data_IF_081674206922
#
_entry.id   IF_081674206922
#
_cell.length_a   1.000
_cell.length_b   1.000
_cell.length_c   1.000
_cell.angle_alpha   90.00
_cell.angle_beta   90.00
_cell.angle_gamma   90.00
#
_symmetry.space_group_name_H-M   'P 1'
#
loop_
_entity.id
_entity.type
_entity.pdbx_description
1 polymer ?
#
# COMPACT_ATOMS: atom_id res chain seq x y z
N UNK A 1 -9.91 -8.74 19.94
CA UNK A 1 -9.76 -8.47 18.54
C UNK A 1 -10.55 -7.05 18.10
N UNK A 2 -9.72 -6.62 17.72
CA UNK A 2 -10.15 -4.79 17.57
C UNK A 2 -10.80 -4.86 16.15
N UNK A 3 -11.67 -4.22 16.11
CA UNK A 3 -12.08 -4.09 14.82
C UNK A 3 -12.06 -3.16 14.29
N UNK A 4 -10.92 -3.87 13.13
CA UNK A 4 -10.33 -2.47 11.76
C UNK A 4 -10.96 -1.41 11.65
N UNK A 5 -11.07 -0.80 12.32
CA UNK A 5 -12.17 0.80 11.70
C UNK A 5 -11.25 1.53 10.45
N UNK A 6 -12.09 1.19 9.23
CA UNK A 6 -11.82 2.07 7.97
C UNK A 6 -12.34 3.37 8.20
N UNK A 7 -11.63 4.27 7.85
CA UNK A 7 -11.59 5.42 8.06
C UNK A 7 -12.88 6.56 6.60
N UNK A 8 -13.47 7.24 6.86
CA UNK A 8 -14.63 7.70 6.07
C UNK A 8 -14.85 9.17 6.65
N UNK A 9 -14.25 10.10 5.78
CA UNK A 9 -14.57 11.71 5.74
C UNK A 9 -14.63 11.82 4.11
N UNK A 10 -16.03 12.70 4.23
CA UNK A 10 -15.94 13.64 3.03
C UNK A 10 -14.80 13.72 2.27
N UNK A 11 -13.74 14.68 2.39
CA UNK A 11 -12.74 15.39 1.98
C UNK A 11 -11.18 14.21 2.18
N UNK A 12 -10.89 13.18 2.78
CA UNK A 12 -10.61 11.99 2.75
C UNK A 12 -11.11 11.38 1.29
N UNK A 13 -12.26 10.94 1.59
CA UNK A 13 -12.29 9.60 0.38
C UNK A 13 -13.01 10.43 -0.83
N UNK A 14 -12.71 11.78 -1.15
CA UNK A 14 -12.48 12.41 -2.41
C UNK A 14 -11.23 12.46 -2.76
N UNK A 15 -9.90 12.88 -1.43
CA UNK A 15 -8.59 12.65 -1.89
C UNK A 15 -8.39 11.18 -2.57
N UNK A 16 -8.81 9.89 -1.30
CA UNK A 16 -8.27 8.85 -2.07
C UNK A 16 -9.06 8.42 -3.42
N UNK A 17 -9.85 8.87 -3.72
CA UNK A 17 -10.37 9.00 -5.20
C UNK A 17 -10.09 9.49 -6.42
N UNK A 18 -9.86 10.38 -5.91
CA UNK A 18 -8.68 11.58 -6.66
C UNK A 18 -6.93 10.45 -7.00
N UNK A 19 -6.90 10.10 -6.29
CA UNK A 19 -5.07 9.54 -6.53
C UNK A 19 -6.04 8.09 -7.11
N UNK A 20 -6.80 7.12 -6.65
CA UNK A 20 -6.87 6.30 -7.73
C UNK A 20 -7.35 6.23 -9.03
N UNK A 21 -8.56 7.79 -9.00
CA UNK A 21 -8.47 7.79 -10.52
C UNK A 21 -7.57 8.03 -11.52
N UNK A 22 -6.24 8.70 -10.64
CA UNK A 22 -4.80 9.12 -11.46
C UNK A 22 -4.44 7.34 -11.89
N UNK A 23 -4.42 6.44 -10.85
CA UNK A 23 -3.35 5.27 -11.09
C UNK A 23 -4.16 4.18 -11.18
N UNK A 24 -5.15 4.28 -11.33
CA UNK A 24 -6.42 3.26 -11.55
C UNK A 24 -7.54 3.66 -12.75
N UNK A 25 -7.27 4.11 -13.99
CA UNK A 25 -8.01 4.51 -14.60
C UNK A 25 -9.10 3.60 -15.29
N UNK A 26 -8.83 2.04 -15.75
CA UNK A 26 -8.78 1.11 -15.49
C UNK A 26 -10.44 0.55 -14.84
N UNK A 27 -10.44 0.93 -13.72
CA UNK A 27 -10.77 0.09 -12.52
C UNK A 27 -10.24 -0.72 -11.96
N UNK A 28 -9.31 -1.55 -12.14
CA UNK A 28 -8.42 -3.16 -11.79
C UNK A 28 -9.33 -3.79 -10.54
N UNK A 29 -8.93 -2.28 -9.62
CA UNK A 29 -9.00 -2.91 -8.11
C UNK A 29 -10.50 -2.24 -8.46
N UNK A 30 -11.25 -3.12 -7.66
CA UNK A 30 -12.78 -3.47 -7.39
C UNK A 30 -12.93 -1.88 -6.09
N UNK A 31 -11.73 -2.09 -4.86
CA UNK A 31 -12.34 -0.73 -4.14
C UNK A 31 -10.97 -0.38 -3.39
N UNK A 32 -10.64 0.83 -3.02
CA UNK A 32 -9.65 1.06 -2.56
C UNK A 32 -10.04 1.47 -1.45
N UNK A 33 -9.47 1.27 -0.20
CA UNK A 33 -10.03 2.12 1.08
C UNK A 33 -8.79 2.16 2.18
N UNK A 34 -8.69 3.20 3.20
CA UNK A 34 -8.23 3.59 4.14
C UNK A 34 -8.30 2.89 5.12
N UNK A 35 -7.68 2.47 6.10
CA UNK A 35 -7.94 1.48 7.51
C UNK A 35 -6.96 1.68 8.60
N UNK A 36 -7.57 2.74 9.65
CA UNK A 36 -7.05 3.19 10.87
C UNK A 36 -6.07 1.67 10.84
N UNK A 37 -4.96 1.38 11.09
CA UNK A 37 -3.83 0.42 11.20
C UNK A 37 -2.61 1.39 11.47
N UNK A 38 -2.13 1.36 12.60
CA UNK A 38 -0.62 2.25 12.45
C UNK A 38 0.66 1.76 12.27
N UNK A 39 0.40 0.21 11.53
CA UNK A 39 1.54 -0.31 10.77
C UNK A 39 1.88 0.36 9.32
N UNK A 40 3.07 0.55 8.99
CA UNK A 40 3.19 1.03 7.54
C UNK A 40 2.75 -0.01 6.79
N UNK A 41 2.61 -0.51 5.94
CA UNK A 41 1.45 -1.37 5.22
C UNK A 41 0.61 -0.90 4.24
N UNK A 42 0.88 -1.41 3.37
CA UNK A 42 -1.04 -1.33 2.26
C UNK A 42 -0.99 -2.82 1.69
N UNK A 43 -1.89 -3.56 1.58
CA UNK A 43 -2.55 -5.16 1.54
C UNK A 43 -3.43 -4.66 0.39
N UNK A 44 -3.54 -5.44 -0.53
CA UNK A 44 -4.12 -6.48 -2.08
C UNK A 44 -4.65 -7.87 -1.22
N UNK A 45 -5.75 -7.77 -1.08
CA UNK A 45 -7.03 -9.01 -0.61
C UNK A 45 -7.55 -9.23 -2.13
N UNK A 46 -7.92 -10.83 -2.22
CA UNK A 46 -8.55 -11.61 -3.40
C UNK A 46 -9.78 -10.54 -3.71
N UNK A 47 -10.13 -10.92 -5.03
CA UNK A 47 -11.35 -10.05 -5.64
C UNK A 47 -10.85 -8.37 -5.81
N UNK A 48 -9.76 -7.81 -5.76
CA UNK A 48 -9.11 -6.85 -6.22
C UNK A 48 -9.15 -5.79 -5.09
N UNK A 49 -9.58 -5.85 -3.58
CA UNK A 49 -9.52 -4.81 -2.77
C UNK A 49 -8.52 -4.18 -2.15
N UNK A 50 -8.16 -3.43 -2.29
CA UNK A 50 -6.59 -2.66 -1.92
C UNK A 50 -6.99 -2.23 -0.30
N UNK A 51 -6.12 -2.12 0.36
CA UNK A 51 -6.10 -1.11 1.91
C UNK A 51 -5.02 -0.78 2.10
N UNK A 52 -5.46 0.59 2.21
CA UNK A 52 -4.02 1.52 2.60
C UNK A 52 -4.13 1.64 3.99
N UNK A 53 -3.15 1.51 4.81
CA UNK A 53 -3.29 1.83 6.05
C UNK A 53 -2.35 3.36 6.14
N UNK A 54 -3.20 3.60 7.53
CA UNK A 54 -3.32 4.72 8.04
C UNK A 54 -1.35 5.27 8.57
N UNK A 55 -1.12 4.08 8.95
CA UNK A 55 0.42 4.34 9.17
C UNK A 55 1.30 4.42 7.88
N UNK A 56 0.95 3.98 7.07
CA UNK A 56 1.68 4.23 5.63
C UNK A 56 1.55 5.39 5.27
N UNK A 57 0.31 5.95 5.60
CA UNK A 57 -0.61 7.36 4.75
C UNK A 57 0.40 8.79 5.90
N UNK A 58 0.77 8.41 7.53
CA UNK A 58 1.15 9.00 8.27
C UNK A 58 3.20 9.02 8.21
N UNK A 59 3.49 7.99 7.39
CA UNK A 59 5.06 7.55 7.28
C UNK A 59 5.43 8.14 6.37
N UNK A 60 4.73 8.44 5.11
CA UNK A 60 5.05 9.15 4.10
C UNK A 60 5.38 10.59 4.28
N UNK A 61 6.17 10.92 3.54
CA UNK A 61 6.62 12.58 3.33
C UNK A 61 6.06 13.25 2.32
N UNK A 62 5.36 12.45 1.37
CA UNK A 62 4.80 13.01 0.34
C UNK A 62 3.42 12.60 -0.39
N UNK A 63 2.81 12.73 -0.99
CA UNK A 63 1.34 12.00 -1.47
C UNK A 63 1.66 10.70 -2.85
N UNK A 64 3.45 10.98 -3.36
CA UNK A 64 3.73 10.62 -4.40
C UNK A 64 4.29 9.47 -4.09
N UNK A 65 4.89 9.02 -2.55
CA UNK A 65 5.15 8.04 -2.03
C UNK A 65 3.96 7.00 -2.14
N UNK A 66 3.17 7.42 -1.40
CA UNK A 66 1.70 6.30 -1.52
C UNK A 66 1.18 6.71 -2.67
N UNK A 67 1.06 7.39 -3.69
CA UNK A 67 1.19 6.85 -5.18
C UNK A 67 1.84 5.90 -5.98
N UNK A 68 2.79 5.70 -5.45
CA UNK A 68 3.98 4.63 -5.40
C UNK A 68 3.59 3.24 -4.49
N UNK A 69 3.09 3.42 -3.59
CA UNK A 69 2.95 2.09 -2.65
C UNK A 69 1.56 1.66 -3.28
N UNK A 70 0.76 2.50 -3.47
CA UNK A 70 -0.88 2.19 -4.79
C UNK A 70 -0.79 1.78 -5.93
N UNK A 71 0.87 2.10 -7.33
CA UNK A 71 0.78 1.57 -7.98
C UNK A 71 1.12 0.32 -8.28
N UNK A 72 1.77 -0.21 -7.08
CA UNK A 72 2.21 -0.98 -6.73
C UNK A 72 1.63 -2.71 -6.42
N UNK A 73 0.49 -1.90 -5.41
CA UNK A 73 -0.62 -2.70 -4.90
C UNK A 73 -1.39 -3.13 -6.26
N UNK A 74 -1.95 -2.19 -7.03
CA UNK A 74 -2.58 -2.16 -8.63
C UNK A 74 -1.82 -3.61 -9.29
N UNK A 75 -0.66 -3.30 -9.12
CA UNK A 75 0.31 -4.63 -9.88
C UNK A 75 -0.44 -5.84 -9.09
N UNK A 76 -0.23 -6.28 -7.81
CA UNK A 76 -0.69 -7.92 -7.72
C UNK A 76 -2.18 -7.68 -7.86
N UNK A 77 -3.01 -6.74 -7.74
CA UNK A 77 -4.64 -6.84 -8.87
C UNK A 77 -4.36 -7.40 -9.86
N UNK A 78 -3.43 -6.73 -10.77
CA UNK A 78 -3.36 -6.67 -12.47
C UNK A 78 -2.64 -8.37 -12.17
N UNK A 79 -2.06 -9.29 -11.54
CA UNK A 79 -1.15 -10.14 -12.03
C UNK A 79 -1.75 -11.02 -11.12
N UNK A 80 -2.67 -10.64 -9.70
CA UNK A 80 -3.68 -11.67 -9.17
C UNK A 80 -2.71 -12.66 -8.32
N UNK A 81 -1.68 -11.69 -7.85
CA UNK A 81 -0.80 -11.98 -6.94
C UNK A 81 -1.34 -12.94 -5.66
N UNK A 82 -1.94 -12.07 -4.64
CA UNK A 82 -2.94 -12.56 -3.25
C UNK A 82 -3.49 -13.70 -3.66
N UNK A 83 -4.37 -13.80 -5.22
CA UNK A 83 -4.81 -15.63 -5.09
C UNK A 83 -4.00 -16.42 -5.17
N UNK A 84 -2.64 -16.13 -5.96
CA UNK A 84 -2.36 -17.19 -6.13
C UNK A 84 -0.86 -17.75 -4.89
N UNK A 85 -0.95 -16.65 -3.87
CA UNK A 85 -0.05 -16.78 -3.13
C UNK A 85 -1.38 -17.75 -1.76
N UNK A 86 -2.61 -17.11 -1.85
CA UNK A 86 -3.53 -18.00 -0.98
C UNK A 86 -3.78 -19.38 -1.33
N UNK A 87 -3.58 -19.51 -2.91
CA UNK A 87 -3.67 -21.29 -3.50
C UNK A 87 -2.47 -21.87 -3.11
N UNK A 88 -1.49 -21.22 -3.15
CA UNK A 88 -0.47 -21.72 -2.72
C UNK A 88 -0.26 -22.10 -1.18
N UNK A 89 -0.01 -21.51 -0.28
CA UNK A 89 -0.50 -21.69 1.04
C UNK A 89 -1.86 -22.94 1.53
N UNK A 90 -2.98 -22.90 0.85
CA UNK A 90 -4.34 -23.49 0.76
C UNK A 90 -3.45 -24.84 0.44
N UNK A 91 -3.36 -25.23 -0.60
CA UNK A 91 -2.26 -26.41 -1.68
C UNK A 91 -1.72 -27.08 -0.42
N UNK A 92 -0.57 -26.49 0.29
CA UNK A 92 0.46 -27.00 1.31
C UNK A 92 -0.56 -27.11 2.69
N UNK A 93 -1.46 -26.30 3.23
CA UNK A 93 -2.38 -26.77 3.69
C UNK A 93 -2.96 -28.22 3.99
N UNK A 94 -3.34 -28.55 2.66
CA UNK A 94 -3.97 -29.51 2.80
C UNK A 94 -3.05 -30.82 2.47
N UNK A 95 -2.07 -30.74 2.37
CA UNK A 95 -0.71 -31.43 1.94
C UNK A 95 -0.36 -31.65 3.40
N UNK A 96 -0.43 -30.62 4.28
CA UNK A 96 0.49 -30.73 5.57
C UNK A 96 -1.19 -31.08 6.77
N UNK A 97 -2.26 -31.47 6.19
CA UNK A 97 -3.30 -32.24 7.13
C UNK A 97 -4.02 -31.00 7.41
N UNK A 98 -4.08 -29.16 7.10
CA UNK A 98 -4.87 -28.28 8.48
C UNK A 98 -5.36 -27.61 7.22
N UNK A 99 -6.86 -27.67 7.56
CA UNK A 99 -8.08 -26.99 7.35
C UNK A 99 -9.07 -26.54 8.36
N UNK A 100 -8.82 -25.46 8.97
CA UNK A 100 -10.01 -24.79 9.71
C UNK A 100 -9.87 -23.11 9.30
N UNK A 101 -11.00 -22.10 9.04
CA UNK A 101 -10.97 -20.85 8.19
C UNK A 101 -11.76 -20.33 9.09
N UNK A 102 -11.18 -18.95 10.52
CA UNK A 102 -12.06 -17.86 10.51
C UNK A 102 -11.59 -16.75 10.15
N UNK A 103 -12.55 -16.04 9.66
CA UNK A 103 -12.14 -14.28 9.09
C UNK A 103 -10.93 -13.39 9.54
N UNK A 104 -10.42 -13.69 10.78
CA UNK A 104 -9.65 -12.61 11.40
C UNK A 104 -7.97 -14.00 10.87
N UNK A 105 -8.12 -15.23 10.52
CA UNK A 105 -7.15 -16.00 10.11
C UNK A 105 -6.83 -16.08 8.38
N UNK A 106 -7.80 -15.66 7.78
CA UNK A 106 -7.84 -15.07 6.41
C UNK A 106 -6.75 -13.32 6.39
N UNK A 107 -7.40 -12.70 7.37
CA UNK A 107 -6.15 -11.96 6.92
C UNK A 107 -4.81 -11.81 7.41
N UNK A 108 -4.64 -12.35 8.85
CA UNK A 108 -3.63 -13.11 8.87
C UNK A 108 -2.63 -13.54 8.23
N UNK A 109 -3.45 -14.37 7.19
CA UNK A 109 -2.57 -15.42 6.47
C UNK A 109 -2.74 -14.27 5.14
N UNK A 110 -3.05 -13.60 4.53
CA UNK A 110 -2.72 -12.52 3.58
C UNK A 110 -1.60 -11.63 3.76
N UNK A 111 -1.41 -11.17 5.08
CA UNK A 111 -0.76 -10.53 5.88
C UNK A 111 0.90 -11.08 5.80
N UNK A 112 0.67 -12.41 5.88
CA UNK A 112 1.64 -13.50 6.03
C UNK A 112 2.14 -13.93 4.51
N UNK A 113 1.80 -13.98 3.61
CA UNK A 113 2.57 -13.97 1.93
C UNK A 113 3.42 -13.17 2.03
N UNK A 114 4.69 -13.83 1.51
CA UNK A 114 5.35 -13.07 0.60
C UNK A 114 5.28 -13.51 -0.79
N UNK A 115 5.65 -12.41 -1.42
CA UNK A 115 5.77 -12.33 -2.91
C UNK A 115 7.01 -12.60 -3.51
N UNK A 116 7.16 -13.06 -4.51
CA UNK A 116 8.16 -13.99 -5.07
C UNK A 116 8.66 -12.89 -5.87
N UNK A 117 10.18 -12.87 -6.14
CA UNK A 117 10.79 -11.25 -6.15
C UNK A 117 10.19 -11.26 -7.80
N UNK A 118 9.92 -12.26 -8.61
CA UNK A 118 9.51 -12.13 -10.20
C UNK A 118 7.63 -11.44 -10.17
N UNK A 119 7.20 -11.34 -9.16
CA UNK A 119 5.73 -10.69 -9.38
C UNK A 119 6.16 -9.67 -8.31
N UNK A 120 7.00 -9.14 -7.22
CA UNK A 120 7.40 -7.81 -6.76
C UNK A 120 7.92 -7.05 -7.90
N UNK A 121 8.73 -7.69 -8.71
CA UNK A 121 9.48 -6.64 -10.11
C UNK A 121 8.41 -6.48 -11.24
N UNK A 122 7.38 -7.09 -11.42
CA UNK A 122 6.22 -7.06 -12.59
C UNK A 122 4.93 -6.14 -11.65
N UNK A 123 5.09 -6.22 -10.17
CA UNK A 123 4.21 -5.13 -9.29
C UNK A 123 4.61 -3.86 -9.73
N UNK A 124 6.33 -3.25 -8.97
CA UNK A 124 7.30 -2.53 -9.23
C UNK A 124 7.29 -1.90 -11.34
N UNK A 125 6.99 -2.75 -11.80
CA UNK A 125 6.79 -2.30 -13.53
C UNK A 125 5.46 -1.57 -13.66
N UNK A 126 4.16 -1.85 -13.10
CA UNK A 126 3.03 -1.45 -13.44
C UNK A 126 2.93 -0.16 -12.39
N UNK A 127 3.81 -0.52 -11.32
CA UNK A 127 3.42 1.25 -10.54
C UNK A 127 4.50 2.21 -10.99
N UNK A 128 5.09 1.57 -11.88
CA UNK A 128 6.19 2.96 -12.39
C UNK A 128 5.41 3.23 -13.98
N UNK A 129 4.73 2.29 -14.84
CA UNK A 129 4.26 3.08 -16.17
C UNK A 129 2.78 3.71 -15.10
N UNK A 130 2.04 3.40 -14.11
CA UNK A 130 0.59 4.44 -13.90
C UNK A 130 1.63 5.31 -13.75
N UNK A 131 2.29 5.58 -12.70
CA UNK A 131 2.72 6.71 -12.04
C UNK A 131 3.25 8.02 -13.47
N UNK A 132 4.12 6.86 -14.56
CA UNK A 132 4.42 7.67 -15.94
C UNK A 132 3.03 8.39 -16.01
N UNK A 133 2.22 7.84 -16.70
CA UNK A 133 0.97 7.47 -17.21
C UNK A 133 0.35 8.91 -16.33
N UNK A 134 0.19 8.94 -14.86
CA UNK A 134 -0.06 10.07 -14.44
C UNK A 134 0.33 11.54 -14.25
N UNK A 135 1.61 11.28 -15.14
CA UNK A 135 2.39 12.45 -14.50
C UNK A 135 3.43 12.68 -13.36
N UNK A 136 3.35 11.52 -12.23
CA UNK A 136 3.58 11.30 -11.09
C UNK A 136 5.28 11.21 -10.51
N UNK A 137 6.21 11.64 -10.33
CA UNK A 137 7.43 10.90 -10.70
C UNK A 137 7.79 10.14 -9.60
N UNK A 138 8.35 8.95 -9.81
CA UNK A 138 8.61 7.69 -9.49
C UNK A 138 9.75 7.94 -8.19
N UNK A 139 10.66 9.03 -8.10
CA UNK A 139 11.63 9.28 -7.33
C UNK A 139 11.22 9.39 -5.90
N UNK A 140 10.23 10.45 -5.14
CA UNK A 140 9.76 9.92 -4.11
C UNK A 140 9.28 8.34 -3.70
N UNK A 141 8.91 7.67 -4.12
CA UNK A 141 9.02 6.29 -4.06
C UNK A 141 10.56 5.49 -3.88
N UNK A 142 11.21 5.46 -4.81
CA UNK A 142 12.39 4.96 -4.61
C UNK A 142 13.21 5.71 -3.19
N UNK A 143 13.16 7.08 -2.64
CA UNK A 143 13.03 7.32 -1.71
C UNK A 143 12.53 7.01 -0.46
N UNK A 144 11.34 6.26 -0.73
CA UNK A 144 10.41 6.03 0.42
C UNK A 144 11.13 4.54 0.63
N UNK A 145 11.44 3.86 -0.45
CA UNK A 145 12.06 2.43 -0.36
C UNK A 145 13.90 2.78 0.37
N UNK A 146 14.39 3.45 0.05
CA UNK A 146 15.41 3.69 0.80
C UNK A 146 15.17 3.83 2.51
N UNK A 147 14.08 4.81 2.81
CA UNK A 147 14.27 4.86 4.11
C UNK A 147 13.40 3.36 4.67
N UNK A 148 12.99 2.61 3.72
CA UNK A 148 12.57 1.48 4.42
C UNK A 148 13.20 0.45 4.27
N UNK A 149 14.80 0.81 3.53
CA UNK A 149 15.36 0.25 3.66
C UNK A 149 16.36 -0.06 4.78
N UNK A 150 16.03 0.76 5.95
CA UNK A 150 17.03 0.96 6.55
C UNK A 150 18.47 1.83 6.54
N UNK A 151 18.61 2.36 5.41
CA UNK A 151 19.88 3.68 5.09
C UNK A 151 19.70 4.71 5.63
N UNK A 152 18.96 5.57 5.72
CA UNK A 152 18.73 6.52 6.12
C UNK A 152 18.18 6.90 7.81
N UNK A 153 18.99 5.37 8.60
CA UNK A 153 18.44 5.84 10.15
C UNK A 153 17.64 6.00 10.49
N UNK A 154 16.30 6.95 10.09
CA UNK A 154 15.20 7.76 10.64
C UNK A 154 14.12 6.72 10.89
N UNK A 155 14.19 5.53 10.66
CA UNK A 155 13.08 4.49 10.69
C UNK A 155 13.40 3.44 12.17
N UNK A 156 12.44 3.63 13.16
CA UNK A 156 12.27 2.36 14.21
C UNK A 156 12.09 0.91 13.44
N UNK A 157 13.52 0.08 13.46
CA UNK A 157 13.06 -0.76 13.05
C UNK A 157 11.83 -1.88 12.78
N UNK A 158 10.75 -1.39 13.96
CA UNK A 158 9.87 -2.39 14.14
C UNK A 158 8.51 -1.89 12.88
N UNK A 159 8.56 -0.38 12.73
CA UNK A 159 7.99 -0.05 11.59
C UNK A 159 8.45 -0.42 10.33
N UNK A 160 9.48 -0.06 9.83
CA UNK A 160 9.71 -0.79 8.44
C UNK A 160 10.02 -1.91 8.34
N UNK A 161 9.56 -3.55 9.29
CA UNK A 161 9.97 -4.59 8.81
C UNK A 161 8.47 -4.96 8.81
N UNK A 162 7.45 -3.67 8.76
CA UNK A 162 6.34 -4.58 8.52
C UNK A 162 5.59 -5.02 6.51
N UNK A 163 5.75 -3.77 6.50
CA UNK A 163 5.97 -4.08 4.89
C UNK A 163 6.69 -4.76 4.07
N UNK A 164 7.93 -4.57 4.65
CA UNK A 164 9.10 -5.67 4.24
C UNK A 164 8.85 -6.89 4.23
N UNK A 165 7.76 -7.30 5.57
CA UNK A 165 7.68 -8.79 5.21
C UNK A 165 6.94 -9.62 4.26
N UNK A 166 5.71 -8.84 4.17
CA UNK A 166 5.16 -9.31 2.86
C UNK A 166 5.71 -9.03 1.32
N UNK A 167 6.33 -7.28 1.08
CA UNK A 167 7.41 -6.93 0.02
C UNK A 167 8.87 -6.78 0.25
N UNK A 168 9.57 -8.22 0.22
CA UNK A 168 11.05 -7.90 0.40
C UNK A 168 11.93 -6.76 -0.51
N UNK A 169 12.38 -6.16 0.38
CA UNK A 169 12.60 -4.83 -0.40
C UNK A 169 14.21 -5.50 -0.95
N UNK A 170 14.37 -4.92 -2.11
CA UNK A 170 16.06 -4.98 -2.72
C UNK A 170 15.97 -3.96 -3.38
N UNK A 171 17.72 -3.15 -2.87
CA UNK A 171 18.40 -3.00 -4.21
C UNK A 171 18.03 -2.21 -5.27
N UNK A 172 17.64 -3.46 -6.20
CA UNK A 172 16.86 -3.32 -6.80
C UNK A 172 16.00 -2.87 -7.77
N UNK A 173 14.81 -2.76 -6.20
CA UNK A 173 13.48 -2.29 -6.93
C UNK A 173 13.76 -0.74 -6.00
N UNK A 174 14.87 -0.33 -5.66
CA UNK A 174 14.89 1.38 -5.41
C UNK A 174 15.76 1.37 -6.20
N UNK A 175 16.39 1.00 -7.13
CA UNK A 175 16.69 1.26 -8.57
C UNK A 175 16.17 1.64 -9.46
N UNK A 176 14.92 0.42 -9.59
CA UNK A 176 14.24 0.21 -10.96
C UNK A 176 13.43 1.46 -10.79
N UNK A 177 12.99 2.54 -10.02
CA UNK A 177 11.92 3.53 -9.10
C UNK A 177 12.91 4.67 -9.71
N UNK A 178 13.94 4.51 -8.81
CA UNK A 178 14.91 5.53 -9.40
C UNK A 178 15.49 6.23 -10.85
N UNK A 179 16.15 4.90 -11.60
CA UNK A 179 16.05 4.79 -13.12
C UNK A 179 15.11 5.35 -14.09
N UNK A 180 13.44 5.06 -13.36
CA UNK A 180 12.16 5.53 -13.99
C UNK A 180 12.21 6.73 -14.49
N UNK A 181 12.88 7.71 -13.21
CA UNK A 181 12.31 8.93 -13.10
C UNK A 181 13.26 9.98 -14.94
N UNK A 182 12.59 10.65 -15.41
CA UNK A 182 12.44 11.11 -16.97
C UNK A 182 13.48 12.58 -16.56
N UNK A 183 14.39 12.94 -16.84
CA UNK A 183 15.09 14.01 -16.81
C UNK A 183 14.19 14.86 -17.63
N UNK A 184 13.76 16.26 -17.52
CA UNK A 184 13.31 17.67 -17.80
C UNK A 184 11.70 16.66 -18.26
N UNK A 185 10.73 15.90 -17.63
CA UNK A 185 9.80 15.83 -18.02
C UNK A 185 9.11 16.47 -16.41
N UNK A 186 7.65 17.23 -16.93
CA UNK A 186 6.67 17.48 -16.39
C UNK A 186 6.30 17.30 -15.45
N UNK A 187 6.83 17.17 -14.35
CA UNK A 187 5.67 15.57 -12.99
C UNK A 187 4.73 17.30 -12.36
N UNK A 188 3.40 16.64 -11.82
CA UNK A 188 3.04 17.14 -10.82
C UNK A 188 3.09 15.82 -9.81
N UNK A 189 2.69 16.72 -8.24
CA UNK A 189 1.90 16.18 -7.37
C UNK A 189 0.83 14.78 -7.19
N UNK A 190 0.81 13.78 -7.06
CA UNK A 190 -0.36 12.86 -7.00
C UNK A 190 -1.58 13.18 -6.41
N UNK A 191 -1.13 14.33 -5.06
CA UNK A 191 -2.91 14.98 -4.98
C UNK A 191 -2.04 16.41 -4.30
N UNK A 192 -2.70 17.55 -4.34
CA UNK A 192 -2.21 18.40 -4.35
C UNK A 192 -2.57 19.03 -2.22
N UNK A 193 -2.12 19.66 -1.84
CA UNK A 193 -1.92 20.28 -0.33
C UNK A 193 -3.30 19.81 0.39
N UNK A 194 -4.46 20.08 -0.20
CA UNK A 194 -5.45 19.96 0.33
C UNK A 194 -5.86 18.26 0.38
N UNK A 195 -5.82 17.84 -1.05
CA UNK A 195 -6.49 16.52 -0.85
C UNK A 195 -5.16 15.81 0.25
N UNK A 196 -3.76 16.16 0.04
CA UNK A 196 -3.19 15.04 0.94
C UNK A 196 -3.64 15.49 2.39
N UNK A 197 -3.39 16.66 2.24
CA UNK A 197 -3.68 16.77 4.29
C UNK A 197 -5.47 15.98 4.29
N UNK A 198 -6.22 16.15 4.07
CA UNK A 198 -7.29 15.37 3.80
C UNK A 198 -7.54 13.74 4.01
N UNK A 199 -6.27 13.46 2.98
CA UNK A 199 -6.26 11.85 3.24
C UNK A 199 -5.56 11.25 4.52
N UNK A 200 -4.36 12.57 4.87
CA UNK A 200 -3.55 12.52 6.35
C UNK A 200 -4.87 12.25 7.48
N UNK A 201 -5.67 13.35 7.64
CA UNK A 201 -6.38 13.71 8.34
C UNK A 201 -8.14 12.40 8.65
N UNK A 202 -8.06 11.93 7.74
CA UNK A 202 -9.35 11.20 7.29
C UNK A 202 -9.54 10.13 8.94
N UNK A 203 -8.52 9.48 9.18
CA UNK A 203 -8.46 8.64 10.22
C UNK A 203 -9.13 9.20 11.59
N UNK A 204 -7.76 10.24 11.74
CA UNK A 204 -8.08 11.32 12.88
C UNK A 204 -9.43 11.82 13.02
N UNK A 205 -10.19 12.27 11.74
CA UNK A 205 -11.30 12.82 11.60
C UNK A 205 -12.36 12.12 11.92
N UNK A 206 -12.36 10.89 11.54
CA UNK A 206 -13.54 9.96 11.27
C UNK A 206 -14.12 9.67 12.82
N UNK A 207 -15.00 9.98 13.62
CA UNK A 207 -15.66 9.97 15.07
C UNK A 207 -16.06 8.38 15.28
N UNK A 208 -16.24 7.70 14.09
CA UNK A 208 -16.83 5.96 14.30
C UNK A 208 -15.10 5.86 14.26
N UNK A 209 -14.25 5.72 13.67
CA UNK A 209 -12.52 5.36 13.99
C UNK A 209 -11.69 5.92 14.75
N UNK A 210 -12.09 7.25 14.92
CA UNK A 210 -11.01 8.38 16.16
C UNK A 210 -11.34 7.21 17.56
N UNK A 211 -12.25 7.13 17.74
CA UNK A 211 -13.04 6.25 18.94
C UNK A 211 -12.11 4.91 19.27
N UNK A 212 -11.88 4.15 18.62
CA UNK A 212 -11.38 3.12 18.81
C UNK A 212 -10.64 2.63 19.47
N UNK A 213 -9.05 3.59 19.82
CA UNK A 213 -8.30 4.18 20.82
C UNK A 213 -8.75 4.66 21.50
N UNK A 214 -9.73 4.03 22.69
CA UNK A 214 -9.61 5.01 23.52
C UNK A 214 -8.57 5.34 24.36
N UNK A 215 -7.70 6.47 23.89
CA UNK A 215 -7.24 7.32 25.02
C UNK A 215 -7.30 9.37 24.32
N UNK A 216 -8.02 9.95 24.37
CA UNK A 216 -8.61 11.04 24.40
C UNK A 216 -6.60 11.73 24.96
N UNK A 217 -6.07 12.50 24.15
CA UNK A 217 -4.79 12.82 24.88
C UNK A 217 -5.02 13.70 25.85
#
# INVERSE_FOLDING_TARGET
MGNVGFCHTPAGDAALKALAAQLDPQHEAREIALANIPMVNAVTLPGGRIILFDGLVQQAKSPDEVAGVLGHELGHVRHRDTMTGLIRQLGLSVVLGGAGGNAGGYLNGVLSLSYGRGAESAADGVAIDRMREARISPAATAAFFERLGGQEGEGTETQAMTWLSSHPLSAARRRRFAAAVKPGASYRPALDRAEWQALRTSCASDPKVAKFWGKAF
#
